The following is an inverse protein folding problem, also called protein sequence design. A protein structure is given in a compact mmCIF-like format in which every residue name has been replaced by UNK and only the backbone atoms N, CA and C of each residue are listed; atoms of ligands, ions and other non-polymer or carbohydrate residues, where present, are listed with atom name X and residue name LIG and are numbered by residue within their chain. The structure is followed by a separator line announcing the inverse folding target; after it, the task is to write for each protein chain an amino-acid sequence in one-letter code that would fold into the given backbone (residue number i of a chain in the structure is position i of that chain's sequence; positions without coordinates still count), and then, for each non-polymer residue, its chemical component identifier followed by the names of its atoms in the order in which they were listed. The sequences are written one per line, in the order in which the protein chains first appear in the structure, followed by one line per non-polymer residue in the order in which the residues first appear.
data_IF_824175128686
#
_entry.id   IF_824175128686
#
_cell.length_a   1.000
_cell.length_b   1.000
_cell.length_c   1.000
_cell.angle_alpha   90.00
_cell.angle_beta   90.00
_cell.angle_gamma   90.00
#
_symmetry.space_group_name_H-M   'P 1'
#
loop_
_entity.id
_entity.type
_entity.pdbx_description
1 polymer ?
#
# COMPACT_ATOMS: atom_id res chain seq x y z
N UNK A 1 -19.57 -6.76 22.35
CA UNK A 1 -18.52 -6.80 21.37
C UNK A 1 -17.16 -7.69 22.18
N UNK A 2 -17.69 -9.19 21.33
CA UNK A 2 -16.75 -10.21 21.79
C UNK A 2 -15.01 -9.81 21.79
N UNK A 3 -15.11 -9.55 20.45
CA UNK A 3 -13.55 -8.90 20.27
C UNK A 3 -12.91 -7.74 20.65
N UNK A 4 -13.13 -6.69 20.55
CA UNK A 4 -12.90 -5.87 21.58
C UNK A 4 -12.27 -6.03 23.21
N UNK A 5 -13.31 -7.26 23.97
CA UNK A 5 -12.47 -7.67 25.29
C UNK A 5 -11.61 -8.53 24.84
N UNK A 6 -10.90 -9.13 23.88
CA UNK A 6 -10.15 -9.78 23.54
C UNK A 6 -8.63 -9.13 23.79
N UNK A 7 -7.84 -9.50 24.40
CA UNK A 7 -6.34 -8.58 24.42
C UNK A 7 -5.32 -10.02 23.17
N UNK A 8 -4.95 -8.97 22.23
CA UNK A 8 -4.97 -9.13 21.13
C UNK A 8 -3.24 -10.43 21.59
N UNK A 9 -2.93 -10.97 20.83
CA UNK A 9 -1.74 -12.14 21.37
C UNK A 9 -0.73 -11.37 21.11
N UNK A 10 0.21 -10.92 21.99
CA UNK A 10 1.20 -10.39 21.82
C UNK A 10 2.27 -10.97 21.96
N UNK A 11 2.47 -12.28 20.33
CA UNK A 11 3.83 -13.35 20.45
C UNK A 11 4.82 -12.06 19.75
N UNK A 12 6.13 -12.22 19.99
CA UNK A 12 6.86 -11.32 19.76
C UNK A 12 7.28 -11.79 18.04
N UNK A 13 7.15 -11.13 17.67
CA UNK A 13 7.00 -11.38 15.95
C UNK A 13 8.13 -10.56 15.14
N UNK A 14 9.36 -11.54 14.93
CA UNK A 14 10.82 -11.35 14.25
C UNK A 14 10.93 -10.56 13.13
N UNK A 15 10.82 -9.46 13.03
CA UNK A 15 11.19 -8.71 12.38
C UNK A 15 12.11 -8.96 11.24
N UNK A 16 13.11 -9.34 11.62
CA UNK A 16 14.37 -10.13 10.70
C UNK A 16 13.97 -10.82 9.17
N UNK A 17 13.19 -11.66 9.60
CA UNK A 17 12.51 -11.95 8.69
C UNK A 17 11.11 -11.23 7.54
N UNK A 18 11.21 -10.49 7.84
CA UNK A 18 10.49 -9.67 7.22
C UNK A 18 10.83 -8.84 6.19
N UNK A 19 10.20 -9.55 4.57
CA UNK A 19 11.39 -9.17 3.34
C UNK A 19 10.47 -7.70 2.49
N UNK A 20 9.00 -8.02 2.78
CA UNK A 20 8.13 -7.63 1.67
C UNK A 20 7.11 -7.05 2.70
N UNK A 21 6.83 -5.89 2.66
CA UNK A 21 5.86 -5.09 3.39
C UNK A 21 5.11 -4.27 2.69
N UNK A 22 3.23 -4.18 2.96
CA UNK A 22 2.44 -3.45 2.91
C UNK A 22 2.32 -2.64 3.73
N UNK A 23 2.13 -1.21 3.16
CA UNK A 23 1.28 -0.15 4.07
C UNK A 23 0.65 0.65 3.18
N UNK A 24 -0.70 0.19 4.15
CA UNK A 24 -2.33 1.35 3.86
C UNK A 24 -2.11 2.10 4.74
N UNK A 25 -2.94 3.52 4.78
CA UNK A 25 -3.51 4.46 5.45
C UNK A 25 -4.85 4.64 5.34
N UNK A 26 -6.24 4.97 6.32
CA UNK A 26 -6.84 5.64 5.99
C UNK A 26 -7.84 6.52 6.93
N UNK A 27 -8.20 7.55 6.58
CA UNK A 27 -8.42 8.33 7.54
C UNK A 27 -9.64 8.68 8.49
N UNK A 28 -9.73 8.99 9.18
CA UNK A 28 -11.00 8.86 10.20
C UNK A 28 -11.27 10.51 10.38
N UNK A 29 -10.49 11.22 10.57
CA UNK A 29 -11.00 12.50 10.74
C UNK A 29 -9.86 13.47 10.16
N UNK A 30 -9.90 13.98 9.14
CA UNK A 30 -9.14 14.36 7.94
C UNK A 30 -8.53 15.89 8.58
N UNK A 31 -7.15 16.15 8.61
CA UNK A 31 -5.88 14.98 8.31
C UNK A 31 -5.67 13.76 8.62
N UNK A 32 -6.52 13.72 9.70
CA UNK A 32 -5.83 12.59 10.69
C UNK A 32 -6.33 10.85 10.41
N UNK A 33 -5.68 10.11 10.90
CA UNK A 33 -6.05 8.50 9.94
C UNK A 33 -5.52 7.55 10.56
N UNK A 34 -5.68 6.29 10.69
CA UNK A 34 -5.08 5.16 11.06
C UNK A 34 -4.23 4.67 9.79
N UNK A 35 -2.92 4.39 10.07
CA UNK A 35 -1.61 3.94 9.92
C UNK A 35 -0.92 2.52 9.98
N UNK A 36 -1.12 1.77 9.02
CA UNK A 36 -0.89 0.27 9.59
C UNK A 36 0.49 0.10 8.03
N UNK A 37 1.09 -0.91 8.96
CA UNK A 37 2.48 -1.96 7.97
C UNK A 37 2.52 -3.00 8.25
N UNK A 38 2.31 -4.52 7.47
CA UNK A 38 1.93 -5.78 7.40
C UNK A 38 2.81 -6.43 6.90
N UNK A 39 3.24 -7.37 7.11
CA UNK A 39 3.77 -8.48 6.62
C UNK A 39 2.95 -8.87 5.25
N UNK A 40 3.37 -9.38 4.24
CA UNK A 40 2.91 -9.52 2.84
C UNK A 40 2.85 -10.49 2.40
N UNK A 41 3.89 -11.28 3.55
CA UNK A 41 3.64 -12.89 3.20
C UNK A 41 2.99 -13.27 4.24
N UNK A 42 3.17 -13.36 5.77
CA UNK A 42 2.91 -13.49 6.68
C UNK A 42 1.30 -13.16 7.02
N UNK A 43 0.96 -12.28 5.81
CA UNK A 43 -0.71 -11.47 6.37
C UNK A 43 -1.14 -10.94 7.85
N UNK A 44 0.57 -10.68 8.46
CA UNK A 44 0.22 -9.86 9.91
C UNK A 44 0.17 -8.42 9.83
N UNK A 45 -0.07 -7.85 10.79
CA UNK A 45 0.12 -6.46 11.20
C UNK A 45 1.21 -6.37 11.94
N UNK A 46 2.51 -5.67 11.59
CA UNK A 46 3.33 -5.47 12.02
C UNK A 46 3.08 -4.06 13.38
N UNK A 47 2.61 -3.53 12.66
CA UNK A 47 2.55 -1.80 13.28
C UNK A 47 1.46 -1.05 13.23
N UNK A 48 0.65 -0.68 13.71
CA UNK A 48 -0.08 0.62 13.24
C UNK A 48 -0.13 1.62 13.97
N UNK A 49 -0.69 2.87 13.79
CA UNK A 49 -0.52 4.20 14.54
C UNK A 49 -1.78 4.66 14.12
N UNK A 50 -2.79 5.81 15.38
CA UNK A 50 -3.55 6.44 15.32
C UNK A 50 -3.15 7.53 15.11
N UNK A 51 -4.09 8.64 14.63
CA UNK A 51 -3.81 10.22 14.62
C UNK A 51 -2.66 10.21 13.76
N UNK A 52 -2.43 9.96 12.82
CA UNK A 52 -1.30 9.94 12.02
C UNK A 52 -1.85 11.09 10.78
N UNK A 53 -1.02 12.09 10.10
CA UNK A 53 -0.99 12.44 9.13
C UNK A 53 -0.32 12.31 8.56
N UNK A 54 -0.57 12.06 7.25
CA UNK A 54 0.49 11.77 5.82
C UNK A 54 1.16 12.75 5.88
N UNK A 55 2.07 13.56 6.87
CA UNK A 55 2.83 14.49 7.02
C UNK A 55 4.39 13.83 7.01
N UNK A 56 5.34 14.48 6.11
CA UNK A 56 6.69 14.05 6.87
C UNK A 56 7.08 13.19 8.25
N UNK A 57 6.68 14.59 9.08
CA UNK A 57 6.94 14.39 10.96
C UNK A 57 6.37 13.00 11.12
N UNK A 58 4.90 12.88 11.17
CA UNK A 58 4.10 11.96 11.62
C UNK A 58 4.49 10.23 10.41
N UNK A 59 4.94 10.68 9.41
CA UNK A 59 5.31 9.05 8.90
C UNK A 59 6.77 8.70 9.18
N UNK A 60 7.20 10.09 9.50
CA UNK A 60 9.17 9.69 9.86
C UNK A 60 8.93 9.00 11.50
N UNK A 61 8.15 9.26 12.11
CA UNK A 61 7.77 8.92 13.51
C UNK A 61 7.49 7.56 13.20
N UNK A 62 6.58 7.18 12.53
CA UNK A 62 6.34 5.57 12.21
C UNK A 62 6.95 5.08 11.70
N UNK A 63 7.79 5.35 10.60
CA UNK A 63 8.87 4.51 10.06
C UNK A 63 10.25 3.92 11.13
N UNK A 64 10.25 5.26 12.45
CA UNK A 64 11.47 5.28 13.15
C UNK A 64 11.49 4.39 13.97
N UNK A 65 9.80 3.63 14.74
CA UNK A 65 9.47 2.75 15.70
C UNK A 65 9.31 1.80 14.66
N UNK A 66 9.36 1.44 13.20
CA UNK A 66 9.47 0.06 12.50
C UNK A 66 11.05 0.25 12.64
N UNK A 67 11.41 0.78 12.12
CA UNK A 67 13.06 0.30 12.30
C UNK A 67 13.86 0.40 13.53
N UNK A 68 13.97 0.95 14.54
CA UNK A 68 14.29 0.38 16.21
C UNK A 68 13.64 -0.90 16.82
N UNK A 69 12.47 -1.03 16.14
CA UNK A 69 12.29 -2.55 16.30
C UNK A 69 12.92 -3.78 15.70
N UNK A 70 13.87 -3.16 14.45
CA UNK A 70 14.85 -4.35 13.27
C UNK A 70 13.98 -4.83 12.43
N UNK A 71 12.81 -3.94 11.68
CA UNK A 71 12.76 -4.09 10.48
C UNK A 71 13.28 -3.26 9.31
N UNK A 72 13.75 -4.40 8.30
CA UNK A 72 14.78 -4.16 7.08
C UNK A 72 14.11 -4.57 5.92
N UNK A 73 13.29 -4.18 5.73
CA UNK A 73 12.38 -4.79 4.37
C UNK A 73 13.09 -4.46 2.84
N UNK A 74 12.94 -5.65 2.13
CA UNK A 74 13.81 -5.60 1.00
C UNK A 74 12.81 -4.57 -0.12
N UNK A 75 11.70 -4.86 0.02
CA UNK A 75 10.23 -4.04 -0.47
C UNK A 75 9.07 -3.95 0.30
N UNK A 76 8.52 -2.31 -0.55
CA UNK A 76 7.15 -2.50 0.54
C UNK A 76 6.46 -1.82 -0.81
N UNK A 77 4.97 -2.31 -0.73
CA UNK A 77 3.57 -2.25 -1.46
C UNK A 77 3.12 -0.71 -0.55
N UNK A 78 2.66 0.52 -1.22
CA UNK A 78 1.91 1.51 -0.92
C UNK A 78 0.90 2.11 -1.94
N UNK A 79 0.20 3.31 -1.34
CA UNK A 79 -0.88 3.49 -1.95
C UNK A 79 -0.35 4.07 -3.16
N UNK A 80 0.87 4.68 -2.97
CA UNK A 80 1.59 5.45 -4.21
C UNK A 80 1.38 7.08 -3.58
N UNK A 81 1.36 7.58 -2.27
CA UNK A 81 1.76 8.83 -2.09
C UNK A 81 3.19 9.07 -1.53
N UNK A 82 3.13 10.03 -2.90
CA UNK A 82 5.02 10.68 -2.95
C UNK A 82 5.34 11.19 -1.24
N UNK A 83 5.06 11.79 -0.47
CA UNK A 83 5.65 11.58 0.62
C UNK A 83 5.71 10.50 1.33
N UNK A 84 4.46 9.39 1.52
CA UNK A 84 5.76 8.52 1.84
C UNK A 84 6.43 7.45 1.49
N UNK A 85 6.67 7.38 -0.08
CA UNK A 85 7.87 7.01 -0.39
C UNK A 85 8.67 7.54 -0.46
N UNK A 86 9.09 8.75 -0.13
CA UNK A 86 10.69 9.69 0.20
C UNK A 86 10.52 9.23 0.95
N UNK A 87 9.51 9.14 2.44
CA UNK A 87 10.63 9.22 3.77
C UNK A 87 10.40 7.54 3.77
N UNK A 88 10.09 6.25 3.29
CA UNK A 88 10.40 4.88 3.01
C UNK A 88 11.48 5.21 2.30
N UNK A 89 12.19 5.87 1.71
CA UNK A 89 13.58 5.82 0.86
C UNK A 89 14.50 6.38 2.20
N UNK A 90 14.31 7.23 2.88
CA UNK A 90 15.28 7.80 3.97
C UNK A 90 15.57 6.93 4.94
N UNK A 91 14.72 6.11 5.02
CA UNK A 91 15.33 5.50 6.17
C UNK A 91 15.46 3.86 5.58
N UNK A 92 15.28 3.31 4.19
CA UNK A 92 16.04 2.26 3.52
C UNK A 92 16.16 2.66 2.36
N UNK A 93 16.98 3.32 1.85
CA UNK A 93 17.48 3.19 0.18
C UNK A 93 17.45 2.78 -0.79
N UNK A 94 17.69 1.04 0.02
CA UNK A 94 17.48 0.32 -1.35
C UNK A 94 16.34 -0.19 -1.30
N UNK A 95 15.55 0.53 -0.67
CA UNK A 95 13.70 -0.72 -0.72
C UNK A 95 13.46 -0.58 -2.06
N UNK A 96 12.76 -1.40 -2.99
CA UNK A 96 11.94 -1.66 -4.11
C UNK A 96 10.58 -1.11 -4.10
N UNK A 97 10.06 0.11 -4.35
CA UNK A 97 9.07 0.41 -4.15
C UNK A 97 7.49 0.20 -5.08
N UNK A 98 6.85 -0.69 -4.66
CA UNK A 98 5.67 -0.69 -5.59
C UNK A 98 4.50 -0.11 -5.13
N UNK A 99 4.02 0.33 -6.19
CA UNK A 99 2.55 0.80 -5.98
C UNK A 99 1.29 -0.09 -6.10
N UNK A 100 0.37 -0.18 -5.12
CA UNK A 100 -0.36 -1.31 -5.32
C UNK A 100 -1.52 -1.49 -5.73
N UNK A 101 -1.55 -2.34 -6.73
CA UNK A 101 -1.79 -2.61 -8.03
C UNK A 101 -3.78 -2.69 -7.71
N UNK A 102 -4.14 -3.10 -6.53
CA UNK A 102 -5.66 -2.60 -6.27
C UNK A 102 -5.85 -0.87 -5.98
N UNK A 103 -4.87 -0.13 -5.62
CA UNK A 103 -5.21 1.23 -5.42
C UNK A 103 -5.35 2.09 -7.42
N UNK A 104 -4.48 1.17 -7.90
CA UNK A 104 -4.36 1.40 -9.10
C UNK A 104 -5.56 0.93 -9.95
N UNK A 105 -6.65 0.66 -9.93
CA UNK A 105 -7.06 -0.18 -10.70
C UNK A 105 -8.91 0.58 -9.94
N UNK A 106 -8.46 0.28 -8.42
CA UNK A 106 -9.70 1.34 -7.69
C UNK A 106 -9.78 2.58 -8.11
N UNK A 107 -8.92 3.14 -8.48
CA UNK A 107 -8.59 4.99 -8.87
C UNK A 107 -9.13 5.14 -10.20
N UNK A 108 -8.28 3.93 -11.13
CA UNK A 108 -9.14 4.02 -12.59
C UNK A 108 -10.53 3.58 -12.91
N UNK A 109 -10.50 2.32 -12.21
CA UNK A 109 -12.44 2.60 -12.32
C UNK A 109 -13.31 3.35 -11.29
N UNK A 110 -12.63 4.51 -10.35
CA UNK A 110 -13.26 5.59 -10.27
C UNK A 110 -13.76 6.29 -10.91
N UNK A 111 -12.83 6.58 -12.02
CA UNK A 111 -13.15 7.55 -13.24
C UNK A 111 -13.55 7.35 -13.77
N UNK A 112 -13.61 5.71 -14.61
CA UNK A 112 -14.83 5.18 -15.48
C UNK A 112 -16.05 5.59 -14.95
N UNK A 113 -16.61 5.30 -14.06
CA UNK A 113 -17.79 5.10 -13.15
C UNK A 113 -18.30 6.70 -13.81
N UNK A 114 -17.25 8.02 -13.77
CA UNK A 114 -17.83 9.30 -14.12
C UNK A 114 -19.05 9.61 -15.14
N UNK A 115 -18.31 8.54 -16.37
CA UNK A 115 -19.09 8.87 -17.29
C UNK A 115 -19.37 7.45 -18.32
N UNK A 116 -19.91 6.00 -17.65
CA UNK A 116 -19.87 4.79 -17.46
C UNK A 116 -20.10 4.30 -19.34
N UNK A 117 -21.13 5.40 -19.82
CA UNK A 117 -21.80 5.19 -21.27
C UNK A 117 -20.78 5.62 -22.63
N UNK A 118 -19.67 5.88 -22.25
CA UNK A 118 -18.74 6.82 -23.41
C UNK A 118 -17.75 5.08 -23.57
N UNK A 119 -17.76 5.22 -25.07
CA UNK A 119 -17.28 4.24 -25.58
C UNK A 119 -15.72 3.93 -24.68
N UNK A 120 -14.66 4.90 -24.95
CA UNK A 120 -13.27 5.16 -24.06
C UNK A 120 -13.25 4.40 -22.46
N UNK A 121 -14.44 4.64 -21.95
CA UNK A 121 -14.86 4.41 -20.63
C UNK A 121 -14.85 2.54 -20.48
N UNK A 122 -15.66 1.97 -21.43
CA UNK A 122 -15.83 1.24 -21.21
C UNK A 122 -14.70 0.36 -21.40
N UNK A 123 -13.97 0.37 -22.66
CA UNK A 123 -12.76 -0.11 -23.28
C UNK A 123 -11.64 0.02 -21.81
N UNK A 124 -11.23 1.18 -21.38
CA UNK A 124 -10.72 1.04 -20.16
C UNK A 124 -10.58 0.79 -18.78
N UNK A 125 -12.39 0.34 -18.87
CA UNK A 125 -12.77 -0.67 -17.72
C UNK A 125 -12.15 -1.67 -18.30
N UNK A 126 -12.79 -2.56 -19.35
CA UNK A 126 -12.37 -4.02 -19.68
C UNK A 126 -10.81 -3.95 -19.34
N UNK A 127 -9.91 -3.02 -19.61
CA UNK A 127 -8.70 -3.50 -19.40
C UNK A 127 -8.08 -3.30 -17.83
N UNK A 128 -8.83 -1.91 -17.23
CA UNK A 128 -8.47 -1.61 -15.80
C UNK A 128 -8.90 -3.12 -15.20
N UNK A 129 -9.76 -3.78 -15.08
CA UNK A 129 -10.43 -5.07 -14.67
C UNK A 129 -8.98 -6.37 -14.99
N UNK A 130 -8.72 -6.23 -15.97
CA UNK A 130 -7.20 -7.18 -16.18
C UNK A 130 -6.09 -6.82 -14.62
N UNK A 131 -5.72 -5.61 -14.60
CA UNK A 131 -4.62 -5.15 -13.66
C UNK A 131 -4.17 -5.84 -12.71
N UNK A 132 -5.05 -6.95 -12.01
CA UNK A 132 -4.50 -7.65 -10.78
C UNK A 132 -3.86 -9.44 -11.04
N UNK A 133 -4.49 -9.06 -12.58
CA UNK A 133 -3.70 -10.57 -13.09
C UNK A 133 -2.39 -10.15 -13.37
N UNK A 134 -1.67 -9.11 -13.19
CA UNK A 134 -0.40 -8.73 -13.76
C UNK A 134 0.56 -9.19 -12.91
N UNK A 135 1.42 -10.34 -12.76
CA UNK A 135 2.36 -11.09 -12.22
C UNK A 135 3.69 -10.56 -12.71
N UNK A 136 3.95 -11.14 -13.72
CA UNK A 136 4.96 -10.40 -14.68
C UNK A 136 5.49 -8.85 -15.33
N UNK A 137 6.67 -9.38 -15.68
CA UNK A 137 7.17 -7.79 -16.15
C UNK A 137 6.43 -7.72 -17.81
N UNK A 138 6.33 -9.27 -18.10
CA UNK A 138 5.73 -9.20 -19.51
C UNK A 138 4.02 -8.96 -19.67
N UNK A 139 3.32 -9.29 -18.45
CA UNK A 139 2.15 -8.95 -18.16
C UNK A 139 2.20 -7.54 -18.22
N UNK A 140 3.32 -7.13 -17.76
CA UNK A 140 3.11 -5.53 -17.30
C UNK A 140 3.05 -4.52 -18.87
N UNK A 141 3.61 -5.15 -19.43
CA UNK A 141 4.13 -4.57 -20.97
C UNK A 141 3.02 -4.98 -21.32
N UNK A 142 2.32 -5.96 -21.68
CA UNK A 142 1.41 -6.59 -22.26
C UNK A 142 -0.03 -5.29 -21.95
N UNK A 143 -0.01 -5.16 -20.67
CA UNK A 143 -1.66 -4.48 -20.16
C UNK A 143 -1.21 -3.21 -20.03
N UNK A 144 0.25 -2.16 -20.27
CA UNK A 144 0.96 -1.11 -21.08
C UNK A 144 0.17 -0.64 -22.06
N UNK A 145 0.30 -1.89 -23.18
CA UNK A 145 0.41 -1.95 -24.26
C UNK A 145 -1.19 -2.07 -24.93
N UNK A 146 -2.38 -2.31 -23.88
CA UNK A 146 -3.79 -1.99 -23.93
C UNK A 146 -3.82 -0.79 -23.91
N UNK A 147 -3.09 0.25 -23.34
CA UNK A 147 -3.31 1.96 -23.57
C UNK A 147 -3.08 2.37 -24.99
N UNK A 148 -2.63 1.77 -25.61
CA UNK A 148 -2.49 2.39 -26.94
C UNK A 148 -3.43 1.48 -28.40
N UNK A 149 -3.90 0.69 -27.87
CA UNK A 149 -4.36 -0.70 -28.96
C UNK A 149 -6.28 0.28 -29.36
#
# INVERSE_FOLDING_TARGET
MYWLQQTPNKEPYDFSEVKHIVIDGTFLKRPRGIYAAMDSEAHKLLYAAVNVRESAKDLSAFYTKLYEAGLYPESATTDGNTAQMKQLQLFCPEIKLQRCIVHVQRQGLCWCRRNPKRTDAKHLRELLLTLTEVKTKEDSQRFIKGFYA
#
